data_IF_938577137350
#
_entry.id   IF_938577137350
#
_cell.length_a   1.000
_cell.length_b   1.000
_cell.length_c   1.000
_cell.angle_alpha   90.00
_cell.angle_beta   90.00
_cell.angle_gamma   90.00
#
_symmetry.space_group_name_H-M   'P 1'
#
loop_
_entity.id
_entity.type
_entity.pdbx_description
1 polymer ?
#
# COMPACT_ATOMS: atom_id res chain seq x y z
N UNK A 1 -22.48 21.01 22.46
CA UNK A 1 -21.45 20.66 23.11
C UNK A 1 -20.21 19.98 22.10
N UNK A 2 -19.18 19.88 22.00
CA UNK A 2 -18.14 19.12 21.28
C UNK A 2 -17.36 18.31 22.02
N UNK A 3 -17.56 16.75 21.96
CA UNK A 3 -16.54 15.95 22.57
C UNK A 3 -16.45 14.04 21.67
N UNK A 4 -16.49 13.38 22.11
CA UNK A 4 -15.76 12.04 21.18
C UNK A 4 -16.52 11.16 21.92
N UNK A 5 -17.09 9.61 21.11
CA UNK A 5 -17.84 8.77 21.30
C UNK A 5 -16.93 7.89 21.95
N UNK A 6 -17.50 7.56 23.05
CA UNK A 6 -16.59 6.40 24.27
C UNK A 6 -17.46 5.31 24.28
N UNK A 7 -17.78 4.77 23.61
CA UNK A 7 -18.66 3.61 23.49
C UNK A 7 -20.01 3.68 22.27
N UNK A 8 -20.23 2.25 21.93
CA UNK A 8 -21.33 1.87 21.24
C UNK A 8 -21.99 0.81 20.93
N UNK A 9 -22.81 0.37 21.33
CA UNK A 9 -23.90 -1.07 21.77
C UNK A 9 -24.82 -0.75 20.17
N UNK A 10 -24.76 -2.48 19.67
CA UNK A 10 -25.96 -2.87 18.83
C UNK A 10 -26.78 -3.64 19.34
N UNK A 11 -27.95 -3.11 19.35
CA UNK A 11 -29.25 -4.25 19.76
C UNK A 11 -28.86 -5.61 19.33
N UNK A 12 -28.95 -6.61 20.25
CA UNK A 12 -28.73 -7.88 20.27
C UNK A 12 -30.43 -8.30 19.00
N UNK A 13 -31.47 -8.01 19.47
CA UNK A 13 -32.64 -8.27 18.86
C UNK A 13 -33.43 -7.48 17.38
N UNK A 14 -32.35 -6.17 17.34
CA UNK A 14 -32.71 -5.97 16.16
C UNK A 14 -31.24 -5.08 15.49
N UNK A 15 -30.86 -5.52 14.17
CA UNK A 15 -29.24 -5.21 13.81
C UNK A 15 -29.24 -3.75 13.14
N UNK A 16 -30.58 -2.82 13.13
CA UNK A 16 -30.78 -1.46 12.80
C UNK A 16 -30.79 -1.21 14.14
N UNK A 17 -31.31 -1.12 15.13
CA UNK A 17 -30.72 -0.25 16.47
C UNK A 17 -29.77 -0.42 16.93
N UNK A 18 -28.58 0.80 17.46
CA UNK A 18 -27.80 0.89 18.12
C UNK A 18 -28.12 2.02 19.31
N UNK A 19 -26.88 1.76 20.46
CA UNK A 19 -27.40 3.05 21.33
C UNK A 19 -25.95 3.27 21.76
N UNK A 20 -25.21 4.30 22.10
CA UNK A 20 -24.09 5.02 22.59
C UNK A 20 -23.89 5.92 23.67
N UNK A 21 -22.40 6.24 23.98
CA UNK A 21 -22.42 7.13 24.86
C UNK A 21 -20.97 7.97 24.09
N UNK A 22 -21.58 9.53 24.53
CA UNK A 22 -20.41 10.61 24.59
C UNK A 22 -19.45 11.02 25.48
N UNK A 23 -18.34 11.09 25.84
CA UNK A 23 -17.83 11.28 27.05
C UNK A 23 -17.86 12.56 27.58
N UNK A 24 -18.20 12.86 28.51
CA UNK A 24 -18.56 14.09 29.20
C UNK A 24 -17.15 14.96 29.43
N UNK A 25 -17.36 16.01 29.37
CA UNK A 25 -15.56 16.79 29.24
C UNK A 25 -15.53 17.31 30.95
N UNK A 26 -16.78 17.23 32.00
CA UNK A 26 -16.71 17.71 33.27
C UNK A 26 -16.19 16.02 34.05
N UNK A 27 -16.66 16.24 35.34
CA UNK A 27 -16.78 14.91 36.25
C UNK A 27 -17.79 14.05 35.83
N UNK A 28 -18.93 14.85 35.46
CA UNK A 28 -20.38 14.08 35.63
C UNK A 28 -20.58 12.82 34.73
N UNK A 29 -21.92 12.52 34.55
CA UNK A 29 -22.23 11.11 33.68
C UNK A 29 -22.13 11.19 31.63
N UNK A 30 -21.21 10.32 31.46
CA UNK A 30 -21.82 10.61 29.72
C UNK A 30 -22.94 10.25 29.04
N UNK A 31 -23.22 10.93 28.12
CA UNK A 31 -24.10 11.56 27.32
C UNK A 31 -24.63 10.54 26.36
N UNK A 32 -25.73 9.93 27.14
CA UNK A 32 -26.27 8.67 25.94
C UNK A 32 -27.20 9.23 24.95
N UNK A 33 -27.00 8.54 23.85
CA UNK A 33 -27.51 8.74 22.26
C UNK A 33 -28.01 7.47 22.16
N UNK A 34 -29.03 7.34 20.87
CA UNK A 34 -29.89 6.81 19.96
C UNK A 34 -29.14 7.20 18.66
N UNK A 35 -29.61 5.99 17.98
CA UNK A 35 -29.30 5.67 16.46
C UNK A 35 -29.89 7.40 15.36
N UNK A 36 -31.51 7.48 15.87
CA UNK A 36 -32.53 8.51 15.45
C UNK A 36 -31.59 9.98 16.07
N UNK A 37 -30.78 9.89 16.86
CA UNK A 37 -30.34 11.27 17.25
C UNK A 37 -28.73 11.94 16.48
N UNK A 38 -28.64 10.57 15.41
CA UNK A 38 -27.31 10.58 14.67
C UNK A 38 -27.84 10.56 13.14
N UNK A 39 -28.89 11.68 12.72
CA UNK A 39 -29.55 11.94 11.36
C UNK A 39 -29.65 10.68 10.74
N UNK A 40 -29.63 9.70 11.38
CA UNK A 40 -29.95 7.91 10.91
C UNK A 40 -28.97 7.70 9.78
N UNK A 41 -27.47 8.14 10.16
CA UNK A 41 -26.15 7.84 9.78
C UNK A 41 -26.10 5.95 9.83
N UNK A 42 -25.18 5.39 8.77
CA UNK A 42 -25.29 3.69 9.51
C UNK A 42 -24.50 3.64 10.88
N UNK A 43 -24.29 2.54 11.23
CA UNK A 43 -23.53 2.30 12.31
C UNK A 43 -21.78 1.78 11.76
N UNK A 44 -22.06 1.53 10.60
CA UNK A 44 -20.82 1.45 9.87
C UNK A 44 -19.78 2.50 9.99
N UNK A 45 -20.37 3.73 10.06
CA UNK A 45 -19.93 5.48 9.44
C UNK A 45 -19.59 5.63 11.02
N UNK A 46 -19.61 5.11 12.14
CA UNK A 46 -19.68 5.56 13.43
C UNK A 46 -18.38 4.38 14.27
N UNK A 47 -17.73 5.28 14.70
CA UNK A 47 -16.22 4.83 15.03
C UNK A 47 -16.31 5.04 16.67
N UNK A 48 -15.76 4.52 18.13
CA UNK A 48 -15.41 4.78 18.90
C UNK A 48 -13.87 5.78 18.69
N UNK A 49 -14.26 7.10 19.29
CA UNK A 49 -13.01 8.02 19.39
C UNK A 49 -13.50 9.25 18.26
N UNK A 50 -14.80 9.32 17.41
CA UNK A 50 -14.99 10.03 16.77
C UNK A 50 -15.60 11.37 17.02
N UNK A 51 -15.11 12.49 16.69
CA UNK A 51 -15.65 13.73 17.45
C UNK A 51 -16.71 14.75 16.40
N UNK A 52 -17.76 14.38 17.00
CA UNK A 52 -19.13 15.09 17.22
C UNK A 52 -19.45 16.21 18.49
N UNK A 53 -20.50 17.26 17.53
CA UNK A 53 -20.98 18.27 18.09
C UNK A 53 -22.41 17.56 18.41
N UNK A 54 -23.13 17.97 19.74
CA UNK A 54 -24.81 18.00 19.95
C UNK A 54 -24.86 18.73 20.52
N UNK A 55 -26.16 18.91 20.83
CA UNK A 55 -27.46 19.40 21.71
C UNK A 55 -27.45 18.29 23.11
N UNK A 56 -26.79 19.10 24.18
CA UNK A 56 -26.72 18.71 25.53
C UNK A 56 -28.56 18.73 26.63
N UNK A 57 -28.47 17.65 26.76
CA UNK A 57 -29.87 18.10 27.82
C UNK A 57 -29.69 16.97 28.92
N UNK A 58 -29.87 17.52 30.15
CA UNK A 58 -29.42 16.77 31.85
C UNK A 58 -30.68 17.08 31.98
N UNK A 59 -31.12 15.83 33.02
CA UNK A 59 -32.23 15.33 34.06
C UNK A 59 -31.82 16.05 35.25
N UNK A 60 -32.92 16.13 35.86
CA UNK A 60 -32.68 16.57 37.34
C UNK A 60 -32.30 15.26 38.56
N UNK A 61 -32.66 14.14 37.62
CA UNK A 61 -32.28 12.71 38.25
C UNK A 61 -31.00 11.84 37.76
N UNK A 62 -30.07 12.97 37.09
CA UNK A 62 -28.18 13.17 36.93
C UNK A 62 -28.22 12.47 35.67
N UNK A 63 -29.30 11.91 34.94
CA UNK A 63 -29.24 11.29 33.31
C UNK A 63 -28.66 12.23 32.04
N UNK A 64 -27.85 12.34 31.42
CA UNK A 64 -27.69 12.98 30.36
C UNK A 64 -28.15 12.47 28.85
N UNK A 65 -28.68 12.96 28.23
CA UNK A 65 -29.07 12.93 26.79
C UNK A 65 -27.93 13.84 25.67
N UNK A 66 -27.60 12.93 24.38
CA UNK A 66 -27.51 13.54 23.21
C UNK A 66 -28.40 13.63 22.57
N UNK A 67 -28.75 14.93 21.75
CA UNK A 67 -29.33 14.52 20.24
C UNK A 67 -28.80 15.61 19.36
N UNK A 68 -29.34 15.88 18.16
CA UNK A 68 -28.78 16.58 16.58
C UNK A 68 -27.46 16.68 16.98
N UNK A 69 -26.75 15.22 16.76
CA UNK A 69 -25.52 14.65 16.65
C UNK A 69 -24.95 14.99 15.23
N UNK A 70 -23.79 16.04 15.19
CA UNK A 70 -23.08 16.19 13.94
C UNK A 70 -21.87 15.65 13.97
N UNK A 71 -21.40 15.31 13.28
CA UNK A 71 -19.85 14.22 12.77
C UNK A 71 -18.82 16.01 12.56
N UNK A 72 -18.00 15.97 13.36
CA UNK A 72 -16.96 17.29 13.10
C UNK A 72 -15.75 16.25 12.29
N UNK A 73 -15.84 16.70 11.18
CA UNK A 73 -14.62 17.03 9.98
C UNK A 73 -13.53 17.90 11.12
N UNK A 74 -12.38 17.64 10.84
CA UNK A 74 -11.26 18.43 10.67
C UNK A 74 -11.40 19.37 9.19
N UNK A 75 -10.72 20.60 9.66
CA UNK A 75 -10.75 21.43 8.44
C UNK A 75 -9.50 21.28 7.54
N UNK A 76 -10.06 20.22 6.83
CA UNK A 76 -9.64 20.23 5.32
C UNK A 76 -10.41 20.16 4.86
N UNK A 77 -11.83 19.98 5.02
CA UNK A 77 -13.29 19.83 4.08
C UNK A 77 -14.15 20.53 4.48
N UNK A 78 -14.31 21.85 3.87
CA UNK A 78 -15.22 22.91 4.18
C UNK A 78 -15.73 23.74 2.67
N UNK A 79 -16.24 22.55 2.03
CA UNK A 79 -17.23 23.26 0.99
C UNK A 79 -18.84 23.21 0.85
N UNK A 80 -19.50 24.40 0.90
CA UNK A 80 -20.94 24.83 1.28
C UNK A 80 -22.31 23.26 0.57
N UNK A 81 -23.12 23.42 1.52
CA UNK A 81 -24.43 23.00 1.32
C UNK A 81 -25.31 23.61 -0.02
N UNK A 82 -25.35 22.96 -1.47
CA UNK A 82 -26.38 23.37 -2.03
C UNK A 82 -26.09 22.25 -2.71
N UNK A 83 -26.79 20.96 -2.99
CA UNK A 83 -26.75 19.71 -4.39
C UNK A 83 -26.59 18.82 -3.82
N UNK A 84 -27.18 17.52 -3.98
CA UNK A 84 -27.01 16.69 -3.60
C UNK A 84 -25.83 15.90 -3.30
N UNK A 85 -25.32 15.30 -2.20
CA UNK A 85 -24.25 14.56 -1.64
C UNK A 85 -24.25 13.28 -2.84
N UNK A 86 -23.83 13.86 -4.27
CA UNK A 86 -23.30 12.92 -5.23
C UNK A 86 -22.02 12.67 -4.74
N UNK A 87 -21.35 11.80 -3.82
CA UNK A 87 -20.57 11.29 -3.48
C UNK A 87 -19.94 9.82 -5.04
N UNK A 88 -20.04 10.47 -5.96
CA UNK A 88 -19.67 10.00 -7.17
C UNK A 88 -18.38 10.82 -7.30
N UNK A 89 -17.13 10.20 -7.02
CA UNK A 89 -15.77 10.18 -7.52
C UNK A 89 -15.73 9.69 -8.64
N UNK A 90 -15.40 11.06 -9.67
CA UNK A 90 -14.51 10.35 -11.18
C UNK A 90 -13.96 9.41 -11.23
N UNK A 91 -13.88 8.73 -12.17
CA UNK A 91 -12.67 7.45 -12.84
C UNK A 91 -11.60 8.34 -13.10
N UNK A 92 -11.18 9.26 -13.06
CA UNK A 92 -9.83 10.10 -13.65
C UNK A 92 -9.63 10.96 -12.14
N UNK A 93 -10.52 10.97 -11.00
CA UNK A 93 -10.18 11.25 -9.86
C UNK A 93 -9.96 10.00 -8.90
N UNK A 94 -10.47 9.20 -9.36
CA UNK A 94 -9.90 7.67 -8.62
C UNK A 94 -8.66 7.33 -8.89
N UNK A 95 -8.44 7.56 -10.31
CA UNK A 95 -6.61 7.02 -11.00
C UNK A 95 -6.26 7.67 -9.93
N UNK A 96 -6.22 9.20 -9.97
CA UNK A 96 -5.22 10.25 -9.28
C UNK A 96 -4.81 9.98 -7.89
N UNK A 97 -6.06 9.33 -7.44
CA UNK A 97 -5.40 8.92 -6.21
C UNK A 97 -4.98 7.85 -6.06
N UNK A 98 -5.00 6.73 -6.67
CA UNK A 98 -4.19 5.48 -7.13
C UNK A 98 -2.62 6.10 -7.24
N UNK A 99 -2.52 6.73 -7.90
CA UNK A 99 -1.15 7.08 -8.48
C UNK A 99 -0.42 8.36 -7.76
N UNK A 100 -1.18 8.90 -6.82
CA UNK A 100 -0.60 9.89 -5.77
C UNK A 100 -0.68 8.73 -4.49
N UNK A 101 -1.20 7.67 -4.22
CA UNK A 101 -0.94 6.92 -3.37
C UNK A 101 0.68 6.19 -3.80
N UNK A 102 1.14 5.66 -5.05
CA UNK A 102 1.93 4.74 -5.50
C UNK A 102 3.57 6.03 -5.32
N UNK A 103 2.48 7.29 -5.16
CA UNK A 103 3.83 7.96 -5.47
C UNK A 103 4.32 8.38 -3.85
N UNK A 104 3.71 7.96 -2.76
CA UNK A 104 4.28 8.49 -1.43
C UNK A 104 5.09 7.33 -1.32
N UNK A 105 5.64 6.65 -2.13
CA UNK A 105 7.24 5.58 -1.67
C UNK A 105 8.14 6.05 -1.54
N UNK A 106 8.33 7.57 -2.44
CA UNK A 106 9.58 8.85 -2.09
C UNK A 106 9.37 9.51 -0.99
N UNK A 107 8.69 9.54 -0.23
CA UNK A 107 9.02 9.30 1.25
C UNK A 107 9.37 8.66 1.92
N UNK A 108 10.01 7.75 1.91
CA UNK A 108 9.88 6.20 2.38
C UNK A 108 11.91 6.58 2.88
N UNK A 109 11.79 6.82 4.01
CA UNK A 109 13.32 6.76 4.65
C UNK A 109 13.64 5.63 5.52
N UNK A 110 12.66 4.18 5.66
CA UNK A 110 13.53 3.15 6.54
C UNK A 110 13.29 2.30 5.62
N UNK A 111 14.81 1.72 5.23
CA UNK A 111 15.63 0.48 4.35
C UNK A 111 13.77 -0.41 4.29
N UNK A 112 13.61 -0.87 5.32
CA UNK A 112 12.40 -1.86 5.57
C UNK A 112 11.01 -2.12 4.93
N UNK A 113 10.76 -1.14 5.49
CA UNK A 113 9.57 -0.07 4.36
C UNK A 113 9.57 0.19 3.00
N UNK A 114 11.10 0.29 2.50
CA UNK A 114 11.24 0.85 1.11
C UNK A 114 11.03 -0.52 0.31
N UNK A 115 11.73 -1.51 0.69
CA UNK A 115 11.69 -2.71 0.60
C UNK A 115 10.65 -3.84 0.33
N UNK A 116 9.39 -3.36 1.29
CA UNK A 116 7.77 -3.82 1.38
C UNK A 116 6.99 -2.74 0.35
N UNK A 117 7.15 -1.73 0.12
CA UNK A 117 6.65 -0.58 -0.82
C UNK A 117 7.19 -1.19 -1.66
N UNK A 118 8.66 -1.32 -2.52
CA UNK A 118 8.69 -1.53 -4.00
C UNK A 118 8.34 -2.71 -4.40
N UNK A 119 7.75 -3.95 -3.34
CA UNK A 119 7.59 -5.23 -3.20
C UNK A 119 5.72 -5.16 -3.86
N UNK A 120 5.38 -4.53 -3.25
CA UNK A 120 3.97 -3.84 -3.47
C UNK A 120 3.75 -3.31 -4.74
N UNK A 121 4.58 -2.12 -5.21
CA UNK A 121 4.32 -1.62 -6.39
C UNK A 121 4.60 -2.63 -7.58
N UNK A 122 5.71 -3.46 -7.55
CA UNK A 122 6.01 -4.56 -8.29
C UNK A 122 4.60 -4.91 -8.56
N UNK A 123 3.88 -5.29 -7.41
CA UNK A 123 2.85 -6.59 -8.17
C UNK A 123 1.60 -5.41 -8.10
N UNK A 124 1.51 -4.36 -8.07
CA UNK A 124 0.14 -3.37 -8.26
C UNK A 124 0.56 -2.96 -10.25
N UNK A 125 2.09 -3.20 -10.60
CA UNK A 125 2.10 -2.47 -11.86
C UNK A 125 1.94 -3.75 -12.90
N UNK A 126 1.09 -5.20 -12.27
CA UNK A 126 1.22 -5.96 -13.07
C UNK A 126 2.12 -7.49 -12.96
N UNK A 127 3.17 -7.51 -12.40
CA UNK A 127 4.29 -8.08 -12.14
C UNK A 127 3.82 -9.50 -11.34
N UNK A 128 2.87 -10.23 -11.14
CA UNK A 128 1.74 -10.98 -10.60
C UNK A 128 2.82 -12.30 -9.89
N UNK A 129 4.24 -12.73 -10.83
CA UNK A 129 4.92 -13.66 -10.16
C UNK A 129 6.25 -13.06 -9.66
N UNK A 130 5.83 -12.46 -8.57
CA UNK A 130 7.13 -11.90 -7.08
C UNK A 130 7.14 -12.55 -6.00
N UNK A 131 8.32 -12.98 -5.77
CA UNK A 131 8.94 -13.61 -4.87
C UNK A 131 9.72 -12.59 -3.80
N UNK A 132 9.10 -12.36 -2.41
CA UNK A 132 9.91 -11.93 -1.58
C UNK A 132 10.63 -13.01 -0.96
N UNK A 133 12.07 -12.98 -0.39
CA UNK A 133 13.41 -13.55 0.06
C UNK A 133 12.97 -13.51 1.56
N UNK A 134 13.10 -14.69 2.40
CA UNK A 134 12.37 -14.39 4.08
C UNK A 134 13.79 -13.63 4.33
N UNK A 135 13.01 -12.25 5.70
CA UNK A 135 14.67 -11.77 6.06
C UNK A 135 14.90 -12.40 7.00
N UNK A 136 14.73 -13.75 7.71
CA UNK A 136 15.09 -14.36 8.79
C UNK A 136 16.44 -14.64 8.73
N UNK A 137 16.65 -14.66 7.32
CA UNK A 137 18.23 -15.34 6.93
C UNK A 137 19.02 -14.86 5.87
N UNK A 138 18.87 -13.32 5.71
CA UNK A 138 18.72 -12.11 4.61
C UNK A 138 20.13 -12.59 4.13
N UNK A 139 21.58 -12.65 4.71
CA UNK A 139 23.10 -12.07 4.85
C UNK A 139 23.59 -12.99 3.33
N UNK A 140 23.57 -11.87 2.43
CA UNK A 140 23.90 -11.97 0.79
C UNK A 140 22.72 -12.51 0.26
N UNK A 141 21.35 -11.85 0.57
CA UNK A 141 20.42 -12.50 -0.05
C UNK A 141 19.38 -10.87 -0.92
N UNK A 142 19.24 -11.64 -2.30
CA UNK A 142 18.89 -10.12 -2.64
C UNK A 142 16.98 -10.20 -1.44
N UNK A 143 16.29 -8.81 -2.07
CA UNK A 143 15.06 -8.72 -1.24
C UNK A 143 14.10 -9.39 -2.34
N UNK A 144 14.09 -9.83 -3.33
CA UNK A 144 13.25 -10.57 -3.97
C UNK A 144 13.53 -11.31 -5.51
N UNK A 145 12.57 -11.86 -5.97
CA UNK A 145 12.77 -12.12 -7.66
C UNK A 145 11.59 -12.43 -7.75
N UNK A 146 11.42 -11.54 -9.34
CA UNK A 146 10.24 -11.77 -10.23
C UNK A 146 10.55 -12.11 -11.74
N UNK A 147 9.42 -12.89 -12.39
CA UNK A 147 9.56 -12.98 -13.85
C UNK A 147 8.03 -12.81 -14.06
N UNK A 148 8.31 -12.17 -15.22
CA UNK A 148 7.17 -11.47 -16.17
C UNK A 148 7.16 -12.01 -18.17
N UNK A 149 6.52 -12.59 -18.21
CA UNK A 149 7.30 -12.96 -19.92
C UNK A 149 8.14 -13.26 -20.11
N UNK A 150 8.93 -13.49 -20.59
CA UNK A 150 10.40 -13.72 -20.97
C UNK A 150 11.42 -13.07 -20.38
N UNK A 151 10.89 -11.85 -19.56
CA UNK A 151 12.21 -11.50 -18.15
C UNK A 151 12.04 -12.02 -17.09
N UNK A 152 13.58 -12.28 -16.44
CA UNK A 152 13.62 -12.69 -14.79
C UNK A 152 14.50 -11.87 -14.52
N UNK A 153 13.81 -11.19 -13.30
CA UNK A 153 14.67 -10.14 -12.31
C UNK A 153 14.85 -10.30 -10.81
N UNK A 154 16.73 -10.64 -10.69
CA UNK A 154 16.54 -10.73 -9.14
C UNK A 154 17.24 -9.33 -8.45
N UNK A 155 16.27 -8.46 -7.83
CA UNK A 155 16.03 -7.54 -7.12
C UNK A 155 16.73 -7.08 -5.76
N UNK A 156 16.97 -6.06 -5.89
CA UNK A 156 17.53 -5.30 -4.35
C UNK A 156 17.47 -3.74 -4.12
N UNK A 157 16.98 -3.47 -3.11
CA UNK A 157 16.60 -2.41 -2.58
C UNK A 157 17.49 -1.42 -1.50
N UNK A 158 18.17 -0.58 -2.32
CA UNK A 158 18.43 0.51 -1.42
C UNK A 158 18.25 2.26 -1.00
N UNK A 159 18.20 2.75 -0.07
CA UNK A 159 18.55 4.30 0.07
C UNK A 159 19.86 4.66 -0.11
N UNK A 160 20.63 4.21 0.07
CA UNK A 160 21.83 4.64 -0.12
C UNK A 160 22.42 4.89 -2.03
N UNK A 161 22.70 6.04 -2.45
CA UNK A 161 23.17 6.21 -3.88
C UNK A 161 24.66 5.27 -3.95
N UNK A 162 25.50 5.80 -3.04
CA UNK A 162 27.12 4.98 -3.50
C UNK A 162 26.88 3.55 -3.80
N UNK A 163 26.21 2.86 -3.77
CA UNK A 163 26.03 1.67 -3.03
C UNK A 163 26.89 0.10 -3.88
N UNK A 164 26.87 0.96 -5.13
CA UNK A 164 28.02 0.27 -5.96
C UNK A 164 29.83 0.01 -5.51
N UNK A 165 29.61 1.14 -4.26
CA UNK A 165 31.23 0.94 -3.22
C UNK A 165 31.12 0.03 -2.43
N UNK A 166 29.64 -1.07 -1.95
CA UNK A 166 29.63 -1.63 -0.94
C UNK A 166 28.69 -3.14 -1.03
N UNK A 167 27.84 -2.78 -1.98
CA UNK A 167 27.41 -3.82 -2.86
C UNK A 167 27.82 -4.89 -4.52
N UNK A 168 28.98 -4.51 -4.65
CA UNK A 168 29.83 -5.24 -5.80
C UNK A 168 29.41 -7.08 -5.73
N UNK A 169 29.83 -7.58 -4.37
CA UNK A 169 30.06 -8.52 -3.81
C UNK A 169 28.42 -9.57 -3.91
N UNK A 170 27.51 -8.41 -3.47
CA UNK A 170 26.08 -9.27 -3.74
C UNK A 170 25.72 -9.30 -4.88
N UNK A 171 25.73 -7.83 -6.25
CA UNK A 171 25.51 -7.94 -7.15
C UNK A 171 26.22 -9.20 -8.16
N UNK A 172 27.60 -9.50 -7.70
CA UNK A 172 27.98 -10.99 -8.51
C UNK A 172 27.33 -12.71 -8.43
N UNK A 173 27.49 -12.31 -6.47
CA UNK A 173 26.22 -13.49 -6.44
C UNK A 173 25.30 -13.32 -6.91
N UNK A 174 24.27 -12.40 -7.87
CA UNK A 174 23.05 -12.37 -8.22
C UNK A 174 23.28 -12.86 -9.15
N UNK A 175 24.90 -12.61 -9.97
CA UNK A 175 24.67 -12.85 -11.83
C UNK A 175 25.03 -13.99 -11.25
N UNK A 176 25.61 -14.09 -10.38
CA UNK A 176 26.33 -16.16 -10.95
C UNK A 176 24.83 -16.94 -10.47
N UNK A 177 23.97 -16.74 -9.68
CA UNK A 177 22.75 -17.27 -9.57
C UNK A 177 21.38 -17.15 -10.81
N UNK A 178 21.95 -16.10 -11.22
CA UNK A 178 20.87 -15.78 -12.77
C UNK A 178 21.82 -16.51 -13.85
N UNK A 179 23.37 -16.40 -13.93
CA UNK A 179 23.84 -17.00 -15.32
C UNK A 179 23.90 -18.91 -15.47
N UNK A 180 24.47 -19.19 -13.93
CA UNK A 180 25.03 -20.22 -14.04
C UNK A 180 23.56 -21.88 -13.91
N UNK A 181 22.57 -20.86 -13.09
CA UNK A 181 21.49 -22.03 -13.09
C UNK A 181 20.42 -22.05 -14.12
N UNK A 182 20.09 -23.12 -14.59
CA UNK A 182 18.75 -23.28 -15.25
C UNK A 182 17.59 -22.87 -14.95
N UNK A 183 17.66 -23.35 -13.51
CA UNK A 183 16.14 -23.03 -12.93
C UNK A 183 16.60 -22.41 -11.04
N UNK A 184 15.25 -21.60 -10.69
CA UNK A 184 15.51 -21.30 -9.15
C UNK A 184 14.41 -21.62 -8.53
N UNK A 185 14.95 -21.85 -7.07
CA UNK A 185 13.96 -22.82 -6.52
C UNK A 185 13.78 -21.98 -5.15
N UNK A 186 12.47 -21.11 -5.27
CA UNK A 186 11.93 -20.45 -4.08
C UNK A 186 10.81 -20.87 -2.57
N UNK A 187 10.94 -20.64 -1.70
CA UNK A 187 9.92 -21.17 -0.56
C UNK A 187 8.89 -20.37 -0.88
N UNK A 188 7.78 -20.70 -0.81
CA UNK A 188 6.63 -19.90 -0.70
C UNK A 188 5.64 -20.42 0.52
N UNK A 189 4.79 -19.57 1.04
CA UNK A 189 3.96 -19.46 1.83
C UNK A 189 3.04 -19.91 1.17
N UNK A 190 2.22 -21.01 1.69
CA UNK A 190 0.34 -21.65 1.39
C UNK A 190 -0.39 -20.90 1.94
N UNK A 191 -1.63 -20.49 1.71
CA UNK A 191 -2.81 -20.29 2.28
C UNK A 191 -2.95 -20.40 3.94
N UNK A 192 -2.33 -21.97 4.58
CA UNK A 192 -2.63 -23.04 5.74
C UNK A 192 -1.11 -22.41 6.45
N UNK A 193 -0.56 -21.25 6.13
CA UNK A 193 1.10 -21.26 6.60
C UNK A 193 2.03 -22.23 6.44
N UNK A 194 1.82 -23.44 5.66
CA UNK A 194 2.66 -24.43 5.27
C UNK A 194 3.77 -23.81 4.44
N UNK A 195 4.84 -23.84 4.43
CA UNK A 195 5.81 -23.86 3.28
C UNK A 195 5.93 -24.67 2.05
N UNK A 196 6.09 -24.63 0.61
CA UNK A 196 5.97 -24.96 -0.47
C UNK A 196 7.06 -24.35 -0.80
N UNK A 197 8.50 -25.45 -1.83
CA UNK A 197 9.49 -25.22 -2.79
C UNK A 197 8.12 -24.98 -4.41
N UNK A 198 8.95 -23.40 -4.70
CA UNK A 198 8.38 -23.19 -6.24
C UNK A 198 9.36 -23.27 -7.37
N UNK A 199 9.99 -23.98 -8.20
CA UNK A 199 10.98 -23.89 -9.32
C UNK A 199 10.87 -23.03 -10.24
N UNK A 200 11.16 -22.31 -10.95
CA UNK A 200 11.42 -21.59 -11.82
C UNK A 200 12.61 -21.47 -13.06
N UNK A 201 11.89 -21.95 -14.42
CA UNK A 201 12.81 -22.43 -15.68
C UNK A 201 13.56 -21.10 -15.54
N UNK A 202 14.19 -20.70 -15.92
CA UNK A 202 15.41 -19.43 -16.71
C UNK A 202 15.75 -19.49 -17.73
N UNK A 203 15.67 -20.61 -18.43
CA UNK A 203 16.40 -20.88 -19.68
C UNK A 203 15.32 -20.42 -20.83
N UNK A 204 15.88 -19.28 -21.65
CA UNK A 204 15.29 -18.82 -22.68
C UNK A 204 14.80 -17.14 -22.12
N UNK A 205 15.00 -16.98 -21.26
CA UNK A 205 14.77 -15.62 -20.49
C UNK A 205 15.76 -14.53 -20.58
N UNK A 206 15.23 -13.34 -20.92
CA UNK A 206 16.16 -12.23 -20.39
C UNK A 206 16.42 -12.07 -19.42
N UNK A 207 17.92 -11.80 -18.23
CA UNK A 207 17.99 -12.31 -17.18
C UNK A 207 18.64 -10.31 -17.03
N UNK A 208 18.13 -10.09 -15.55
CA UNK A 208 18.78 -8.73 -15.22
C UNK A 208 19.02 -9.02 -13.59
N UNK A 209 19.79 -8.25 -13.15
CA UNK A 209 19.71 -7.74 -11.43
C UNK A 209 19.15 -6.43 -11.81
N UNK A 210 18.65 -6.17 -10.63
CA UNK A 210 18.38 -4.75 -10.44
C UNK A 210 18.51 -4.07 -8.84
N UNK A 211 19.49 -2.88 -8.90
CA UNK A 211 19.35 -2.44 -7.71
C UNK A 211 18.04 -1.47 -7.21
N UNK A 212 17.38 -1.42 -6.60
CA UNK A 212 16.40 -0.65 -6.81
C UNK A 212 16.65 0.59 -6.29
N UNK A 213 16.84 1.88 -6.34
CA UNK A 213 17.59 3.08 -5.36
C UNK A 213 16.48 4.30 -5.55
N UNK A 214 16.51 5.55 -5.25
CA UNK A 214 15.62 6.61 -5.01
C UNK A 214 17.00 7.76 -6.28
N UNK A 215 17.64 6.77 -7.05
CA UNK A 215 18.82 7.45 -7.63
C UNK A 215 18.33 7.34 -9.50
N UNK A 216 19.26 7.67 -10.11
CA UNK A 216 18.16 7.55 -11.76
C UNK A 216 19.03 6.35 -11.83
N UNK A 217 17.69 5.85 -12.98
CA UNK A 217 17.93 4.27 -13.94
C UNK A 217 19.14 4.45 -14.61
N UNK A 218 19.68 3.58 -14.55
CA UNK A 218 21.01 3.40 -15.37
C UNK A 218 21.71 1.99 -15.78
N UNK A 219 21.80 1.19 -17.17
CA UNK A 219 22.76 0.64 -17.05
C UNK A 219 24.13 0.16 -16.65
N UNK A 220 24.33 -0.66 -15.48
CA UNK A 220 25.60 -0.35 -15.34
C UNK A 220 26.75 -1.07 -15.87
N UNK A 221 26.27 -2.64 -16.11
CA UNK A 221 27.19 -3.70 -16.90
C UNK A 221 25.86 -4.91 -17.30
N UNK A 222 26.71 -5.23 -18.24
CA UNK A 222 26.54 -6.78 -18.92
C UNK A 222 27.16 -7.66 -18.80
N UNK A 223 26.89 -8.61 -17.92
CA UNK A 223 27.82 -9.85 -17.84
C UNK A 223 27.06 -10.99 -17.73
N UNK A 224 27.48 -12.30 -18.75
CA UNK A 224 27.40 -13.75 -18.80
C UNK A 224 25.58 -13.42 -19.08
N UNK A 225 25.58 -12.74 -19.89
CA UNK A 225 24.01 -12.02 -20.18
C UNK A 225 22.99 -11.99 -18.92
N UNK A 226 23.63 -11.18 -18.21
CA UNK A 226 22.73 -11.01 -17.02
C UNK A 226 23.19 -9.19 -17.44
N UNK A 227 21.85 -8.60 -17.51
CA UNK A 227 22.05 -7.18 -17.61
C UNK A 227 22.33 -6.41 -15.85
N UNK A 228 23.03 -5.90 -15.36
CA UNK A 228 22.69 -5.42 -14.02
C UNK A 228 22.48 -3.50 -14.43
N UNK A 229 21.37 -3.32 -13.86
CA UNK A 229 20.67 -1.89 -13.76
C UNK A 229 20.82 -1.42 -12.08
N UNK A 230 20.94 -0.09 -12.28
CA UNK A 230 20.39 0.95 -11.06
C UNK A 230 19.10 1.01 -11.84
N UNK A 231 17.90 0.86 -11.33
CA UNK A 231 16.35 1.37 -10.92
C UNK A 231 15.87 2.36 -10.35
N UNK A 232 15.30 3.45 -10.99
CA UNK A 232 14.85 4.26 -10.04
C UNK A 232 13.56 3.82 -9.85
N UNK A 233 13.27 4.47 -8.67
CA UNK A 233 11.55 3.96 -7.70
C UNK A 233 10.31 5.05 -8.51
N UNK A 234 11.25 6.10 -9.11
CA UNK A 234 10.64 7.21 -9.83
C UNK A 234 10.15 6.61 -11.07
N UNK A 235 11.10 5.81 -11.68
CA UNK A 235 10.31 5.39 -13.39
C UNK A 235 9.57 4.17 -13.18
N UNK A 236 9.85 3.45 -12.01
CA UNK A 236 8.90 2.20 -11.97
C UNK A 236 7.54 2.95 -11.52
N UNK A 237 7.55 4.30 -11.06
CA UNK A 237 6.05 5.15 -10.26
C UNK A 237 5.17 4.95 -11.93
N UNK A 238 6.06 5.54 -12.44
CA UNK A 238 5.76 6.21 -14.03
C UNK A 238 5.26 5.35 -14.73
N UNK A 239 6.01 4.06 -14.87
CA UNK A 239 5.19 2.99 -15.43
C UNK A 239 3.96 2.35 -14.66
N UNK A 240 3.47 2.65 -13.43
CA UNK A 240 2.34 2.37 -13.00
C UNK A 240 0.94 3.19 -13.46
N UNK A 241 1.77 4.66 -13.67
CA UNK A 241 1.02 5.33 -14.06
C UNK A 241 0.35 5.78 -15.59
N UNK A 242 1.80 4.95 -16.41
CA UNK A 242 1.25 4.97 -17.85
C UNK A 242 0.19 3.70 -17.66
N UNK A 243 0.26 2.36 -17.36
CA UNK A 243 -0.24 1.08 -17.44
C UNK A 243 -2.04 2.08 -16.84
N UNK A 244 -2.19 2.45 -16.16
CA UNK A 244 -3.29 3.29 -15.24
C UNK A 244 -3.92 3.87 -16.06
N UNK A 245 -3.35 4.94 -17.05
CA UNK A 245 -3.64 5.81 -17.88
C UNK A 245 -4.44 5.20 -19.33
N UNK A 246 -3.51 4.50 -19.63
CA UNK A 246 -3.51 3.96 -21.28
C UNK A 246 -4.30 2.64 -21.26
N UNK A 247 -5.77 2.98 -21.38
CA UNK A 247 -6.22 1.00 -21.95
C UNK A 247 -5.72 0.21 -22.70
N UNK A 248 -4.86 0.33 -23.58
CA UNK A 248 -4.01 -0.39 -24.63
C UNK A 248 -3.04 -1.32 -23.70
N UNK A 249 -2.38 -0.65 -22.84
CA UNK A 249 -1.19 -1.13 -21.87
C UNK A 249 -1.56 -2.58 -21.14
N UNK A 250 -1.05 -3.05 -22.30
CA UNK A 250 -1.07 -4.70 -22.36
C UNK A 250 0.04 -4.89 -21.05
N UNK A 251 0.70 -6.55 -21.46
CA UNK A 251 1.72 -7.19 -20.81
C UNK A 251 2.64 -6.90 -21.65
N UNK A 252 2.91 -7.30 -22.93
CA UNK A 252 3.66 -6.84 -24.06
C UNK A 252 4.49 -5.60 -23.76
N UNK A 253 3.39 -4.53 -23.76
CA UNK A 253 3.73 -2.84 -23.47
C UNK A 253 4.61 -3.07 -22.18
N UNK A 254 3.82 -3.59 -20.91
CA UNK A 254 4.86 -3.57 -19.32
C UNK A 254 6.06 -4.09 -19.73
N UNK A 255 6.27 -5.55 -19.89
CA UNK A 255 7.63 -6.48 -20.42
C UNK A 255 8.69 -5.00 -21.05
N UNK A 256 8.31 -4.62 -22.51
CA UNK A 256 9.12 -4.09 -22.99
C UNK A 256 9.40 -2.54 -22.23
N UNK A 257 8.66 -2.00 -21.23
CA UNK A 257 9.15 -0.75 -20.64
C UNK A 257 9.91 -1.42 -19.67
N UNK A 258 9.60 -2.38 -18.72
CA UNK A 258 10.61 -2.53 -17.65
C UNK A 258 11.90 -3.56 -18.28
N UNK A 259 11.87 -4.35 -19.50
CA UNK A 259 13.34 -4.41 -20.14
C UNK A 259 13.83 -2.71 -20.78
N UNK A 260 13.34 -1.73 -20.76
CA UNK A 260 13.96 -1.08 -21.47
C UNK A 260 14.41 0.12 -20.91
N UNK A 261 14.07 0.00 -18.97
CA UNK A 261 14.55 1.27 -18.38
C UNK A 261 15.80 1.05 -17.99
N UNK A 262 16.41 2.21 -17.96
CA UNK A 262 17.82 2.72 -17.98
C UNK A 262 18.38 2.58 -18.99
N UNK A 263 18.11 1.96 -20.29
CA UNK A 263 18.97 1.85 -21.54
C UNK A 263 19.12 2.59 -22.15
#
# INVERSE_FOLDING_TARGET
>A
MISQIKSLYRDKNNEDYYFGFIRALDEGNDYYFKKKDFDNLPIEDISIGMKVSFTNHDKESGQRFATEIKIIKSDADSINDSNEIVNKIGVEEYKSYLIDSINKIKLINDPSEFEDSVFILLKTIGVNKTFQFDRINQAGKADGFFIIENLAVMYDCTLQGNFESFKEEQIENYINKLSQKAQLTFNTKKIDGGITPKTIQLTGKSKQVWIITKGESKELSDFDNVKVKEISIYDLCEIYKKRLNDITYDNEKLVNDLIFIGK
#
